data_IF_909440017098
#
_entry.id   IF_909440017098
#
_cell.length_a   1.000
_cell.length_b   1.000
_cell.length_c   1.000
_cell.angle_alpha   90.00
_cell.angle_beta   90.00
_cell.angle_gamma   90.00
#
_symmetry.space_group_name_H-M   'P 1'
#
loop_
_entity.id
_entity.type
_entity.pdbx_description
1 polymer ?
#
# COMPACT_ATOMS: atom_id res chain seq x y z
N UNK A 1 31.31 20.01 -23.22
CA UNK A 1 29.92 19.56 -22.99
C UNK A 1 29.63 19.03 -22.13
N UNK A 2 29.95 18.84 -20.91
CA UNK A 2 29.91 17.90 -19.92
C UNK A 2 28.55 18.14 -19.15
N UNK A 3 27.75 16.54 -19.89
CA UNK A 3 26.27 16.28 -19.47
C UNK A 3 26.72 15.96 -18.15
N UNK A 4 26.11 16.44 -16.97
CA UNK A 4 26.09 16.63 -16.06
C UNK A 4 24.74 15.67 -15.48
N UNK A 5 24.70 14.27 -15.85
CA UNK A 5 23.71 13.62 -15.33
C UNK A 5 23.32 13.43 -13.77
N UNK A 6 22.47 14.55 -13.68
CA UNK A 6 22.10 14.65 -11.92
C UNK A 6 21.64 13.55 -11.54
N UNK A 7 22.87 12.27 -11.40
CA UNK A 7 22.29 11.37 -10.30
C UNK A 7 21.16 11.99 -8.96
N UNK A 8 19.88 10.89 -9.29
CA UNK A 8 19.05 11.17 -8.31
C UNK A 8 19.41 10.44 -7.38
N UNK A 9 19.68 10.79 -6.08
CA UNK A 9 19.46 10.53 -4.73
C UNK A 9 18.39 9.30 -4.23
N UNK A 10 18.32 8.40 -4.52
CA UNK A 10 16.94 7.47 -4.15
C UNK A 10 17.13 7.53 -3.43
N UNK A 11 17.59 7.17 -2.07
CA UNK A 11 17.43 7.86 -0.69
C UNK A 11 16.79 8.92 -0.17
N UNK A 12 17.17 10.11 -0.60
CA UNK A 12 16.15 10.88 -0.37
C UNK A 12 14.75 11.20 -0.82
N UNK A 13 14.91 10.45 -2.06
CA UNK A 13 13.48 10.22 -2.62
C UNK A 13 12.42 9.62 -1.99
N UNK A 14 12.99 7.98 -1.93
CA UNK A 14 12.50 7.27 -0.97
C UNK A 14 11.98 7.88 0.37
N UNK A 15 13.00 8.53 1.51
CA UNK A 15 12.55 9.46 2.40
C UNK A 15 11.14 10.45 2.17
N UNK A 16 10.62 10.93 1.30
CA UNK A 16 10.34 12.09 0.86
C UNK A 16 8.79 11.20 0.18
N UNK A 17 9.08 10.12 0.04
CA UNK A 17 7.62 8.69 -0.40
C UNK A 17 7.29 8.72 1.04
N UNK A 18 7.99 8.25 2.36
CA UNK A 18 7.68 8.11 3.29
C UNK A 18 6.59 8.93 3.90
N UNK A 19 7.23 10.30 3.71
CA UNK A 19 6.94 11.98 4.20
C UNK A 19 5.85 12.25 3.86
N UNK A 20 5.55 11.67 2.55
CA UNK A 20 4.21 11.85 2.03
C UNK A 20 2.93 10.84 2.14
N UNK A 21 3.70 9.96 2.61
CA UNK A 21 2.49 9.15 3.06
C UNK A 21 2.11 9.26 4.53
N UNK A 22 3.08 9.95 5.37
CA UNK A 22 2.46 9.98 6.59
C UNK A 22 1.61 11.36 6.74
N UNK A 23 1.72 11.87 6.15
CA UNK A 23 1.09 13.86 6.07
C UNK A 23 -0.34 12.87 5.16
N UNK A 24 -0.44 12.07 4.06
CA UNK A 24 -1.54 11.35 3.63
C UNK A 24 -2.06 10.63 4.82
N UNK A 25 -1.68 10.05 5.56
CA UNK A 25 -2.22 8.82 6.43
C UNK A 25 -2.92 9.45 7.76
N UNK A 26 -2.04 11.05 8.15
CA UNK A 26 -3.07 12.22 9.13
C UNK A 26 -3.89 12.43 8.16
N UNK A 27 -4.30 12.81 6.93
CA UNK A 27 -5.37 13.65 6.31
C UNK A 27 -6.78 12.53 6.77
N UNK A 28 -6.57 11.19 5.46
CA UNK A 28 -7.42 10.49 4.99
C UNK A 28 -8.73 10.09 6.12
N UNK A 29 -8.08 9.54 7.71
CA UNK A 29 -9.19 9.34 8.60
C UNK A 29 -9.60 10.23 9.37
N UNK A 30 -9.35 11.25 9.08
CA UNK A 30 -10.29 12.87 9.51
C UNK A 30 -11.18 12.71 8.54
N UNK A 31 -10.79 12.69 7.37
CA UNK A 31 -11.76 13.30 5.83
C UNK A 31 -13.32 12.42 6.29
N UNK A 32 -13.08 11.06 6.35
CA UNK A 32 -13.58 9.71 6.30
C UNK A 32 -14.26 9.81 7.79
N UNK A 33 -14.07 10.50 8.82
CA UNK A 33 -14.85 10.29 10.00
C UNK A 33 -14.09 8.77 11.03
N UNK A 34 -12.93 8.65 10.14
CA UNK A 34 -12.49 7.22 11.43
C UNK A 34 -11.58 7.58 11.75
N UNK A 35 -11.58 8.42 12.51
CA UNK A 35 -10.66 8.90 14.03
C UNK A 35 -10.53 7.51 14.81
N UNK A 36 -9.50 7.70 15.33
CA UNK A 36 -9.18 6.15 16.53
C UNK A 36 -9.32 4.73 15.63
N UNK A 37 -10.14 3.63 15.99
CA UNK A 37 -9.83 2.44 15.62
C UNK A 37 -10.81 1.60 15.05
N UNK A 38 -10.97 2.39 13.74
CA UNK A 38 -12.57 1.95 13.18
C UNK A 38 -12.88 0.24 13.11
N UNK A 39 -13.74 -0.42 12.66
CA UNK A 39 -13.60 -1.92 12.45
C UNK A 39 -13.29 -2.22 11.09
N UNK A 40 -12.97 -2.82 10.36
CA UNK A 40 -12.63 -2.86 8.90
C UNK A 40 -12.66 -4.57 8.77
N UNK A 41 -12.74 -4.69 7.43
CA UNK A 41 -12.15 -5.85 6.57
C UNK A 41 -12.06 -5.63 5.23
N UNK A 42 -10.93 -6.70 5.01
CA UNK A 42 -10.81 -6.57 3.89
C UNK A 42 -11.07 -7.81 2.68
N UNK A 43 -10.63 -7.80 1.26
CA UNK A 43 -11.36 -9.12 0.40
C UNK A 43 -9.98 -8.94 -0.89
N UNK A 44 -9.38 -9.61 -0.46
CA UNK A 44 -8.16 -9.27 -1.59
C UNK A 44 -8.74 -10.08 -3.40
N UNK A 45 -9.58 -10.99 -2.86
CA UNK A 45 -10.53 -11.39 -4.35
C UNK A 45 -10.73 -9.98 -5.15
N UNK A 46 -11.40 -9.01 -4.26
CA UNK A 46 -12.19 -7.98 -4.75
C UNK A 46 -11.20 -6.54 -4.59
N UNK A 47 -10.42 -6.68 -3.92
CA UNK A 47 -9.31 -5.44 -3.93
C UNK A 47 -9.81 -4.26 -3.08
N UNK A 48 -10.86 -4.68 -2.08
CA UNK A 48 -11.39 -3.93 -1.46
C UNK A 48 -11.28 -3.84 0.47
N UNK A 49 -11.35 -2.89 1.00
CA UNK A 49 -10.74 -2.44 2.56
C UNK A 49 -12.42 -1.81 2.60
N UNK A 50 -13.16 -2.54 3.70
CA UNK A 50 -14.05 -1.56 4.51
C UNK A 50 -14.11 -1.40 5.55
N UNK A 51 -14.29 -0.06 6.44
CA UNK A 51 -14.01 1.03 7.12
C UNK A 51 -15.34 1.22 7.81
N UNK A 52 -15.40 0.45 8.99
CA UNK A 52 -17.08 1.22 10.18
C UNK A 52 -16.34 2.31 10.66
N UNK A 53 -16.84 3.75 9.70
CA UNK A 53 -17.23 4.94 10.58
C UNK A 53 -18.56 5.05 11.55
N UNK A 54 -18.28 5.98 12.24
CA UNK A 54 -19.81 5.75 13.13
C UNK A 54 -20.84 5.99 12.83
N UNK A 55 -21.32 7.16 11.41
CA UNK A 55 -22.39 6.71 10.75
C UNK A 55 -22.93 6.20 9.51
N UNK A 56 -21.56 6.13 9.10
CA UNK A 56 -21.84 5.22 7.53
C UNK A 56 -20.48 4.04 7.38
N UNK A 57 -20.61 3.34 6.43
CA UNK A 57 -19.50 2.67 6.00
C UNK A 57 -18.15 3.22 4.65
N UNK A 58 -17.09 3.05 4.99
CA UNK A 58 -15.81 3.95 3.90
C UNK A 58 -15.67 2.91 2.93
N UNK A 59 -15.43 2.45 1.79
CA UNK A 59 -14.89 2.04 0.88
C UNK A 59 -13.89 1.88 0.27
N UNK A 60 -12.28 1.55 0.66
CA UNK A 60 -11.31 1.71 0.05
C UNK A 60 -11.00 0.64 -1.14
N UNK A 61 -10.94 0.83 -2.35
CA UNK A 61 -9.83 0.10 -3.17
C UNK A 61 -8.79 0.05 -2.89
N UNK A 62 -8.00 -1.08 -2.53
CA UNK A 62 -6.69 -1.36 -2.37
C UNK A 62 -5.70 -1.89 -2.88
N UNK A 63 -3.90 -2.05 -2.56
CA UNK A 63 -3.56 -3.23 -3.31
C UNK A 63 -2.62 -3.75 -2.45
N UNK A 64 -2.90 -5.09 -2.33
CA UNK A 64 -1.65 -5.64 -1.21
C UNK A 64 -0.15 -5.37 -1.76
N UNK A 65 0.38 -4.86 -1.16
CA UNK A 65 1.43 -4.32 -1.87
C UNK A 65 2.86 -5.31 -1.25
N UNK A 66 2.14 -6.22 -0.20
CA UNK A 66 3.16 -7.12 0.27
C UNK A 66 3.08 -7.38 1.55
N UNK A 67 4.11 -8.85 1.95
CA UNK A 67 4.13 -9.19 3.35
C UNK A 67 5.13 -9.03 4.04
N UNK A 68 4.99 -8.81 5.28
CA UNK A 68 6.23 -9.61 6.29
C UNK A 68 5.82 -10.27 7.17
N UNK A 69 7.02 -11.07 7.68
CA UNK A 69 6.86 -12.24 8.53
C UNK A 69 8.02 -11.85 9.82
N UNK A 70 7.17 -11.59 11.44
CA UNK A 70 8.40 -11.36 12.63
C UNK A 70 9.52 -12.61 12.32
N UNK A 71 9.17 -14.00 12.43
CA UNK A 71 9.97 -14.85 12.46
C UNK A 71 10.82 -15.11 11.35
N UNK A 72 10.76 -14.76 9.93
CA UNK A 72 11.16 -14.67 8.84
C UNK A 72 12.35 -13.67 8.82
N UNK A 73 11.95 -12.42 9.28
CA UNK A 73 12.72 -11.44 9.10
C UNK A 73 12.65 -10.79 7.82
N UNK A 74 11.75 -10.71 6.86
CA UNK A 74 11.44 -10.37 5.50
C UNK A 74 10.48 -9.80 4.86
N UNK A 75 10.24 -9.07 4.12
CA UNK A 75 9.08 -8.68 3.07
C UNK A 75 9.54 -9.42 2.06
N UNK A 76 8.13 -9.94 1.35
CA UNK A 76 7.54 -10.66 0.19
C UNK A 76 6.69 -9.43 -0.57
N UNK A 77 7.10 -9.00 -1.69
CA UNK A 77 6.26 -8.53 -2.57
C UNK A 77 5.07 -9.29 -3.30
N UNK A 78 3.97 -8.76 -3.44
CA UNK A 78 2.57 -9.56 -4.26
C UNK A 78 2.87 -10.13 -4.95
N UNK A 79 3.59 -9.61 -5.91
CA UNK A 79 3.87 -10.06 -7.40
C UNK A 79 5.02 -10.79 -7.19
N UNK A 80 5.43 -11.60 -6.37
CA UNK A 80 6.41 -12.95 -6.35
C UNK A 80 5.81 -13.90 -5.19
N UNK A 81 4.29 -13.64 -4.69
CA UNK A 81 3.61 -14.44 -3.98
C UNK A 81 2.27 -14.83 -4.82
N UNK A 82 2.85 -15.81 -4.75
CA UNK A 82 1.80 -16.75 -5.58
C UNK A 82 0.10 -17.02 -4.77
N UNK A 83 0.35 -16.93 -3.46
CA UNK A 83 -0.93 -17.18 -2.82
C UNK A 83 -1.72 -15.82 -2.75
N UNK A 84 -1.40 -14.79 -3.18
CA UNK A 84 -2.09 -13.55 -3.27
C UNK A 84 -2.54 -13.66 -4.83
N UNK A 85 -3.92 -13.06 -4.68
CA UNK A 85 -4.32 -12.53 -5.84
C UNK A 85 -3.73 -11.70 -7.28
N UNK A 86 -3.85 -12.57 -8.63
CA UNK A 86 -3.05 -11.42 -9.17
C UNK A 86 -3.27 -9.97 -9.59
N UNK A 87 -4.21 -9.75 -9.48
CA UNK A 87 -4.76 -7.82 -9.64
C UNK A 87 -3.60 -7.28 -8.74
N UNK A 88 -2.98 -7.89 -7.29
CA UNK A 88 -2.31 -7.11 -6.47
C UNK A 88 -1.13 -7.04 -7.52
N UNK A 89 -0.40 -7.99 -7.72
CA UNK A 89 0.66 -8.20 -8.57
C UNK A 89 0.52 -6.91 -9.34
N UNK A 90 -0.45 -7.49 -11.15
CA UNK A 90 -1.01 -6.63 -11.76
C UNK A 90 -0.54 -5.07 -11.58
N UNK A 91 -1.04 -4.65 -10.13
CA UNK A 91 -1.28 -2.96 -9.78
C UNK A 91 -0.18 -2.86 -9.43
N UNK A 92 1.17 -3.66 -8.89
CA UNK A 92 2.05 -3.37 -8.58
C UNK A 92 3.39 -3.25 -9.79
N UNK A 93 3.23 -3.49 -11.28
CA UNK A 93 3.73 -3.64 -12.34
C UNK A 93 4.47 -2.51 -12.44
N UNK A 94 4.19 -1.42 -12.22
CA UNK A 94 4.33 -0.04 -12.65
C UNK A 94 5.29 0.18 -11.57
N UNK A 95 5.43 -0.43 -9.87
CA UNK A 95 6.85 -0.31 -9.24
C UNK A 95 7.71 -1.27 -9.48
N UNK A 96 7.45 -2.63 -10.14
CA UNK A 96 8.13 -3.28 -10.68
C UNK A 96 9.22 -2.54 -12.12
N UNK A 97 8.41 -2.22 -13.04
CA UNK A 97 8.91 -0.89 -14.03
C UNK A 97 10.37 0.03 -13.84
N UNK A 98 9.40 0.76 -12.74
CA UNK A 98 10.12 2.15 -12.28
C UNK A 98 11.37 1.54 -11.96
N UNK A 99 11.58 0.21 -10.98
CA UNK A 99 12.92 -0.48 -10.22
C UNK A 99 13.47 -1.02 -11.33
N UNK A 100 13.31 -1.23 -12.54
CA UNK A 100 14.00 -1.89 -13.40
C UNK A 100 14.69 -0.91 -14.47
N UNK A 101 13.94 0.57 -14.77
CA UNK A 101 14.23 1.20 -15.77
C UNK A 101 15.56 2.01 -14.69
N UNK A 102 15.48 2.40 -13.06
CA UNK A 102 16.39 2.69 -12.50
C UNK A 102 17.21 2.36 -11.52
N UNK A 103 17.28 0.83 -12.22
CA UNK A 103 18.14 -0.01 -11.27
C UNK A 103 17.85 -0.16 -9.98
N UNK A 104 16.85 -0.23 -9.35
CA UNK A 104 16.64 -0.12 -7.75
C UNK A 104 16.38 -1.71 -7.41
N UNK A 105 17.02 -2.38 -7.04
CA UNK A 105 17.27 -3.76 -6.59
C UNK A 105 16.11 -4.00 -5.09
N UNK A 106 15.75 -2.99 -4.40
CA UNK A 106 14.49 -2.74 -3.57
C UNK A 106 13.09 -2.92 -4.01
N UNK A 107 13.54 -2.66 -5.28
CA UNK A 107 11.71 -2.70 -6.28
C UNK A 107 11.48 -3.95 -7.22
N UNK A 108 12.74 -4.46 -7.25
CA UNK A 108 12.74 -5.77 -8.42
C UNK A 108 13.15 -6.84 -7.53
N UNK A 109 13.82 -7.21 -6.35
CA UNK A 109 13.80 -8.33 -5.66
C UNK A 109 12.71 -8.77 -4.84
N UNK A 110 12.23 -9.73 -5.18
CA UNK A 110 10.83 -10.99 -4.95
C UNK A 110 11.02 -10.96 -3.29
N UNK A 111 11.83 -10.92 -2.80
CA UNK A 111 12.42 -11.47 -1.39
C UNK A 111 13.26 -9.87 -0.90
N UNK A 112 13.04 -9.09 0.14
CA UNK A 112 13.75 -8.05 1.04
C UNK A 112 14.26 -8.53 2.43
N UNK A 113 15.16 -8.84 2.70
CA UNK A 113 15.75 -9.18 3.77
C UNK A 113 15.86 -7.76 4.70
N UNK A 114 14.82 -7.83 6.30
CA UNK A 114 14.28 -6.90 6.82
C UNK A 114 13.38 -6.65 7.21
N UNK A 115 13.03 -6.48 8.21
CA UNK A 115 11.22 -6.64 9.05
C UNK A 115 10.61 -5.36 8.93
N UNK A 116 9.48 -4.85 9.40
CA UNK A 116 8.83 -3.75 9.19
C UNK A 116 9.35 -2.74 8.85
N UNK A 117 10.47 -2.04 9.46
CA UNK A 117 11.42 -1.13 8.56
C UNK A 117 11.35 -0.90 6.93
N UNK A 118 11.94 -2.10 6.50
CA UNK A 118 12.42 -2.05 5.28
C UNK A 118 10.57 -2.21 4.29
N UNK A 119 9.77 -3.25 4.55
CA UNK A 119 8.58 -3.01 4.56
C UNK A 119 7.91 -2.17 4.24
N UNK A 120 7.53 -0.80 5.30
CA UNK A 120 7.00 0.25 5.51
C UNK A 120 7.95 0.97 4.20
N UNK A 121 9.10 0.91 4.01
CA UNK A 121 9.77 1.79 2.88
C UNK A 121 9.18 1.47 1.53
N UNK A 122 9.18 0.32 1.38
CA UNK A 122 8.08 -0.41 -0.19
C UNK A 122 7.26 -0.40 -0.37
N UNK A 123 6.28 -0.05 0.99
CA UNK A 123 4.71 0.12 0.72
C UNK A 123 4.89 1.69 0.19
N UNK A 124 5.79 2.52 1.15
CA UNK A 124 5.20 4.24 1.04
C UNK A 124 6.08 4.13 -0.62
N UNK A 125 6.76 4.11 -0.96
CA UNK A 125 7.70 3.91 -2.49
C UNK A 125 6.33 3.37 -3.80
N UNK A 126 5.65 2.41 -3.31
CA UNK A 126 4.88 2.08 -4.01
C UNK A 126 3.59 2.81 -3.91
N UNK A 127 3.06 2.89 -2.67
CA UNK A 127 1.93 4.25 -2.33
C UNK A 127 2.57 5.40 -3.40
N UNK A 128 3.48 6.04 -3.49
CA UNK A 128 3.71 7.10 -4.20
C UNK A 128 4.02 6.87 -5.57
N UNK A 129 4.07 5.62 -6.49
CA UNK A 129 4.19 5.69 -7.59
C UNK A 129 2.73 5.07 -8.05
N UNK A 130 1.79 4.26 -7.63
CA UNK A 130 0.52 4.05 -7.63
C UNK A 130 -0.28 5.39 -7.42
N UNK A 131 0.46 6.55 -7.09
CA UNK A 131 -0.65 7.69 -6.43
C UNK A 131 -1.87 7.56 -5.66
N UNK A 132 -1.78 6.88 -4.56
CA UNK A 132 -2.36 6.29 -3.77
C UNK A 132 -2.65 7.40 -2.45
N UNK A 133 -3.70 7.24 -2.40
CA UNK A 133 -4.29 8.50 -1.50
C UNK A 133 -4.62 8.26 -0.08
N UNK A 134 -3.40 6.80 0.69
CA UNK A 134 -2.69 6.58 1.68
C UNK A 134 -2.37 5.37 1.70
N UNK A 135 -2.02 4.71 2.96
CA UNK A 135 -1.36 3.38 3.10
C UNK A 135 -2.42 2.64 4.10
N UNK A 136 -2.34 1.40 4.53
CA UNK A 136 -3.54 0.69 6.06
C UNK A 136 -2.34 -0.03 6.11
N UNK A 137 -2.10 -0.98 7.01
CA UNK A 137 -1.55 -2.03 7.92
C UNK A 137 -2.20 -2.74 8.18
N UNK A 138 -2.24 -4.55 8.29
CA UNK A 138 -3.20 -5.06 9.17
C UNK A 138 -2.43 -5.87 9.36
N UNK A 139 -2.22 -6.39 10.42
CA UNK A 139 -1.31 -7.82 11.73
C UNK A 139 -1.64 -8.69 11.56
N UNK A 140 -2.23 -9.72 11.11
CA UNK A 140 -2.61 -11.41 11.21
C UNK A 140 -1.68 -12.61 11.88
N UNK A 141 -1.84 -12.77 13.40
CA UNK A 141 -0.40 -13.25 13.66
C UNK A 141 0.68 -12.83 13.66
N UNK A 142 1.35 -13.69 12.70
CA UNK A 142 3.05 -13.35 12.58
C UNK A 142 2.96 -12.26 11.18
N UNK A 143 2.07 -12.71 10.62
CA UNK A 143 2.17 -12.13 8.81
C UNK A 143 1.60 -10.28 9.12
N UNK A 144 2.45 -9.45 8.96
CA UNK A 144 1.74 -8.10 8.67
C UNK A 144 1.61 -8.19 6.99
N UNK A 145 0.15 -7.25 6.75
CA UNK A 145 -0.06 -7.35 5.39
C UNK A 145 -0.03 -5.28 5.04
N UNK A 146 0.54 -4.99 4.04
CA UNK A 146 1.07 -3.60 3.51
C UNK A 146 0.14 -2.85 2.40
N UNK A 147 -0.71 -2.30 2.82
CA UNK A 147 -1.56 -2.08 1.52
C UNK A 147 -1.71 -0.48 1.26
N UNK A 148 -1.44 -0.20 0.12
CA UNK A 148 -1.86 1.10 -0.58
C UNK A 148 -3.24 1.12 -0.65
N UNK A 149 -3.99 2.70 -0.37
CA UNK A 149 -5.25 2.56 -0.49
C UNK A 149 -5.66 3.86 -2.00
N UNK A 150 -5.96 3.48 -3.04
CA UNK A 150 -5.90 3.66 -3.77
C UNK A 150 -7.00 5.14 -4.23
N UNK A 151 -8.00 4.70 -3.61
CA UNK A 151 -9.67 5.32 -3.49
C UNK A 151 -10.27 4.95 -2.10
N UNK A 152 -10.86 6.08 -1.86
CA UNK A 152 -11.81 6.18 -0.63
C UNK A 152 -12.96 6.94 -1.60
N UNK A 153 -13.77 5.97 -0.76
CA UNK A 153 -15.68 6.35 -0.50
C UNK A 153 -16.42 5.83 0.30
N UNK A 154 -17.36 6.89 0.43
CA UNK A 154 -18.45 6.57 1.62
C UNK A 154 -19.21 5.78 0.75
N UNK A 155 -19.83 4.55 1.16
CA UNK A 155 -20.56 3.49 0.56
C UNK A 155 -22.03 4.12 0.31
N UNK A 156 -22.53 4.17 -0.58
CA UNK A 156 -24.19 4.89 -0.90
C UNK A 156 -24.92 3.12 -0.10
N UNK A 157 -25.70 3.58 0.16
CA UNK A 157 -27.05 2.72 0.97
C UNK A 157 -27.61 2.58 -0.16
N UNK A 158 -27.54 1.04 -0.75
CA UNK A 158 -28.28 0.59 -1.43
C UNK A 158 -29.91 1.08 -0.77
N UNK A 159 -30.58 1.95 -1.00
CA UNK A 159 -31.92 1.54 -0.84
C UNK A 159 -32.82 0.41 -1.73
N UNK A 160 -33.18 -0.92 -1.39
CA UNK A 160 -33.57 -1.61 -1.72
C UNK A 160 -34.97 -1.39 -2.23
N UNK A 161 -35.54 -1.14 -3.17
CA UNK A 161 -37.06 -0.71 -3.46
C UNK A 161 -37.63 -1.85 -2.53
N UNK A 162 -38.82 -1.69 -2.09
CA UNK A 162 -39.96 -2.20 -1.60
C UNK A 162 -40.86 -2.71 -2.26
N UNK A 163 -40.38 -3.91 -2.32
CA UNK A 163 -41.71 -4.74 -3.16
C UNK A 163 -43.00 -4.37 -3.15
#
# INVERSE_FOLDING_TARGET
MSNDAQTTDWAAWSREAVEMMQARNAQWPQEFGLQGSPRYRWDLDRALLALEAPLHEVIATVCLVGTSSEQDGSFVWSWANEAIPKQHGQALEVVHEFGRQNQLALLTTARIPGGRPEAMECMCIAARLQRAVGTFIDQQGDVTLYFTLLHLQVAVEQQQPAN
#
